data_IF_081691012479
#
_entry.id   IF_081691012479
#
_cell.length_a   1.000
_cell.length_b   1.000
_cell.length_c   1.000
_cell.angle_alpha   90.00
_cell.angle_beta   90.00
_cell.angle_gamma   90.00
#
_symmetry.space_group_name_H-M   'P 1'
#
loop_
_entity.id
_entity.type
_entity.pdbx_description
1 polymer ?
#
# COMPACT_ATOMS: atom_id res chain seq x y z
N UNK A 1 36.37 4.71 -20.34
CA UNK A 1 36.03 4.01 -19.63
C UNK A 1 36.73 2.50 -19.62
N UNK A 2 37.55 2.71 -18.47
CA UNK A 2 38.01 1.59 -17.75
C UNK A 2 37.39 0.32 -16.95
N UNK A 3 37.83 -0.75 -17.40
CA UNK A 3 37.27 -1.84 -16.92
C UNK A 3 36.64 -1.57 -15.37
N UNK A 4 37.64 -1.11 -14.40
CA UNK A 4 36.44 -0.74 -12.99
C UNK A 4 35.68 -0.41 -13.13
N UNK A 5 35.86 1.19 -13.68
CA UNK A 5 34.33 2.21 -14.08
C UNK A 5 33.12 1.25 -15.06
N UNK A 6 33.55 0.29 -15.65
CA UNK A 6 32.24 -0.60 -15.97
C UNK A 6 31.91 -1.28 -15.03
N UNK A 7 32.86 -2.25 -14.21
CA UNK A 7 32.15 -2.98 -13.52
C UNK A 7 31.84 -1.81 -11.99
N UNK A 8 31.86 -0.99 -11.56
CA UNK A 8 31.41 0.08 -10.74
C UNK A 8 29.83 0.15 -11.40
N UNK A 9 29.71 0.37 -12.69
CA UNK A 9 28.31 1.08 -13.11
C UNK A 9 27.23 -0.26 -13.18
N UNK A 10 28.02 -1.39 -13.56
CA UNK A 10 27.20 -2.39 -13.37
C UNK A 10 26.55 -2.63 -12.00
N UNK A 11 27.31 -2.83 -10.94
CA UNK A 11 26.90 -2.85 -9.33
C UNK A 11 25.90 -1.87 -9.09
N UNK A 12 26.15 -0.58 -9.62
CA UNK A 12 24.73 0.23 -9.55
C UNK A 12 23.80 0.55 -9.67
N UNK A 13 24.02 -0.25 -11.10
CA UNK A 13 22.41 -0.85 -11.92
C UNK A 13 21.80 -1.58 -11.28
N UNK A 14 22.82 -3.01 -10.71
CA UNK A 14 21.82 -4.04 -10.11
C UNK A 14 21.55 -3.84 -8.94
N UNK A 15 22.04 -2.61 -7.94
CA UNK A 15 21.76 -2.16 -6.91
C UNK A 15 20.17 -1.37 -7.06
N UNK A 16 20.24 -0.63 -7.98
CA UNK A 16 18.87 0.26 -8.22
C UNK A 16 17.75 -0.75 -8.75
N UNK A 17 18.35 -1.40 -9.96
CA UNK A 17 16.72 -2.45 -10.02
C UNK A 17 16.58 -3.32 -9.15
N UNK A 18 17.20 -3.45 -7.97
CA UNK A 18 16.88 -4.47 -6.65
C UNK A 18 16.23 -3.59 -6.41
N UNK A 19 16.35 -2.40 -5.44
CA UNK A 19 16.01 -0.88 -4.60
C UNK A 19 14.40 -0.85 -5.31
N UNK A 20 14.66 -0.81 -6.31
CA UNK A 20 12.95 -0.61 -7.85
C UNK A 20 12.01 -1.60 -7.31
N UNK A 21 12.68 -3.04 -7.40
CA UNK A 21 11.96 -3.98 -7.08
C UNK A 21 10.87 -4.26 -6.07
N UNK A 22 11.62 -3.88 -4.95
CA UNK A 22 11.37 -3.64 -3.50
C UNK A 22 10.44 -2.62 -3.39
N UNK A 23 10.31 -1.43 -3.79
CA UNK A 23 9.55 -0.21 -3.46
C UNK A 23 8.04 -1.27 -4.73
N UNK A 24 7.92 -1.68 -5.57
CA UNK A 24 7.17 -2.04 -6.15
C UNK A 24 6.58 -3.17 -5.43
N UNK A 25 7.27 -4.00 -4.59
CA UNK A 25 6.43 -5.27 -3.85
C UNK A 25 5.96 -4.32 -2.39
N UNK A 26 6.73 -3.44 -1.61
CA UNK A 26 5.70 -3.06 -0.94
C UNK A 26 4.76 -1.90 -1.04
N UNK A 27 4.14 -1.30 -2.90
CA UNK A 27 3.26 -0.81 -2.73
C UNK A 27 2.37 -2.22 -3.26
N UNK A 28 2.90 -2.96 -3.55
CA UNK A 28 1.84 -3.90 -4.50
C UNK A 28 0.95 -4.69 -2.67
N UNK A 29 2.13 -5.05 -1.65
CA UNK A 29 1.95 -5.63 -0.31
C UNK A 29 0.72 -4.67 -0.08
N UNK A 30 0.60 -2.89 0.04
CA UNK A 30 0.14 -2.13 0.99
C UNK A 30 -1.33 -2.47 0.18
N UNK A 31 -1.67 -2.25 -0.96
CA UNK A 31 -2.23 -2.28 -1.79
C UNK A 31 -3.54 -3.44 -1.40
N UNK A 32 -2.54 -4.84 -1.79
CA UNK A 32 -3.21 -6.02 -1.04
C UNK A 32 -4.04 -6.01 -0.06
N UNK A 33 -3.37 -5.24 0.98
CA UNK A 33 -3.98 -5.42 2.55
C UNK A 33 -5.12 -4.21 2.65
N UNK A 34 -4.95 -3.52 2.10
CA UNK A 34 -6.20 -2.38 2.18
C UNK A 34 -7.33 -2.92 0.82
N UNK A 35 -6.97 -3.71 0.39
CA UNK A 35 -8.43 -4.21 -0.73
C UNK A 35 -8.97 -5.54 0.66
N UNK A 36 -8.17 -5.59 0.94
CA UNK A 36 -8.39 -7.13 2.09
C UNK A 36 -8.96 -6.66 3.09
N UNK A 37 -8.73 -5.25 3.58
CA UNK A 37 -9.52 -4.87 4.88
C UNK A 37 -10.56 -4.17 4.24
N UNK A 38 -10.82 -3.53 3.07
CA UNK A 38 -12.15 -3.08 2.54
C UNK A 38 -13.14 -4.15 1.81
N UNK A 39 -12.86 -5.32 1.62
CA UNK A 39 -13.64 -6.73 1.93
C UNK A 39 -13.82 -7.09 2.73
N UNK A 40 -13.22 -7.16 3.94
CA UNK A 40 -13.51 -7.31 5.27
C UNK A 40 -14.73 -6.45 5.81
N UNK A 41 -14.43 -5.21 5.61
CA UNK A 41 -15.63 -4.01 6.04
C UNK A 41 -17.19 -3.91 5.42
N UNK A 42 -17.00 -4.58 4.29
CA UNK A 42 -18.32 -4.15 3.59
C UNK A 42 -18.45 -5.52 3.94
N UNK A 43 -18.07 -6.80 4.37
CA UNK A 43 -18.56 -8.09 4.64
C UNK A 43 -19.38 -7.84 5.94
N UNK A 44 -18.58 -6.64 7.05
CA UNK A 44 -18.85 -7.00 8.36
C UNK A 44 -20.31 -5.56 8.71
N UNK A 45 -20.01 -4.48 7.49
CA UNK A 45 -21.01 -3.41 7.30
C UNK A 45 -21.47 -3.27 6.12
N UNK A 46 -22.08 -3.87 5.58
CA UNK A 46 -23.16 -3.84 4.31
C UNK A 46 -23.26 -2.66 3.45
N UNK A 47 -23.79 -1.58 4.23
CA UNK A 47 -24.08 -0.09 3.97
C UNK A 47 -22.43 0.89 3.87
N UNK A 48 -21.29 0.11 4.30
CA UNK A 48 -20.04 0.72 3.17
C UNK A 48 -20.01 1.10 1.88
N UNK A 49 -20.77 -0.24 1.18
CA UNK A 49 -20.22 -0.38 -0.27
C UNK A 49 -20.98 0.45 -0.87
N UNK A 50 -22.04 1.65 -0.22
CA UNK A 50 -23.29 2.41 -0.69
C UNK A 50 -22.27 3.54 -0.18
N UNK A 51 -21.88 3.91 0.52
CA UNK A 51 -21.44 5.32 1.36
C UNK A 51 -20.27 5.81 0.51
N UNK A 52 -20.48 7.33 0.44
CA UNK A 52 -19.15 8.14 0.20
C UNK A 52 -17.63 7.76 1.19
N UNK A 53 -16.55 7.68 0.34
CA UNK A 53 -15.07 7.95 0.98
C UNK A 53 -15.36 8.84 2.75
N UNK A 54 -15.87 9.85 2.47
CA UNK A 54 -15.95 10.82 3.59
C UNK A 54 -17.32 10.58 4.66
N UNK A 55 -18.36 10.33 4.10
CA UNK A 55 -19.30 9.77 4.96
C UNK A 55 -18.73 8.38 5.62
N UNK A 56 -18.28 7.28 5.43
CA UNK A 56 -17.84 6.64 5.93
C UNK A 56 -16.82 6.62 6.61
N UNK A 57 -15.72 7.63 6.56
CA UNK A 57 -14.85 8.05 7.19
C UNK A 57 -15.29 8.56 8.72
N UNK A 58 -16.39 9.71 8.40
CA UNK A 58 -17.14 10.44 9.40
C UNK A 58 -17.59 9.36 10.62
N UNK A 59 -18.50 8.73 9.87
CA UNK A 59 -19.43 7.49 10.48
C UNK A 59 -18.34 6.32 11.54
N UNK A 60 -17.40 5.68 10.83
CA UNK A 60 -16.27 4.92 11.68
C UNK A 60 -15.80 5.85 12.77
N UNK A 61 -15.34 7.13 12.38
CA UNK A 61 -14.69 8.34 13.67
C UNK A 61 -15.75 8.59 14.73
N UNK A 62 -17.23 8.48 14.65
CA UNK A 62 -18.24 8.46 15.75
C UNK A 62 -18.22 7.42 16.45
N UNK A 63 -18.36 6.31 15.45
CA UNK A 63 -18.22 4.88 16.41
C UNK A 63 -17.51 4.39 16.79
N UNK A 64 -16.13 4.75 16.68
CA UNK A 64 -14.74 4.68 17.48
C UNK A 64 -14.71 5.60 18.57
N UNK A 65 -15.53 6.59 18.91
CA UNK A 65 -15.49 7.35 20.14
C UNK A 65 -16.38 7.22 20.76
N UNK A 66 -17.16 6.82 20.51
CA UNK A 66 -18.55 6.31 21.41
C UNK A 66 -17.90 5.02 21.79
N UNK A 67 -17.52 3.89 21.66
CA UNK A 67 -16.68 2.95 21.99
C UNK A 67 -15.59 3.17 22.44
N UNK A 68 -14.94 4.24 22.75
CA UNK A 68 -13.75 4.49 23.82
C UNK A 68 -14.39 5.13 24.99
#
# INVERSE_FOLDING_TARGET
MDENEKKLLQAKHRLEEAQARDRVKERKARTRRLIQEGAILEKAFPQAANMGLTELEDYLCQVAEIKS
#
